data_IF_870453256498
#
_entry.id   IF_870453256498
#
_cell.length_a   1.000
_cell.length_b   1.000
_cell.length_c   1.000
_cell.angle_alpha   90.00
_cell.angle_beta   90.00
_cell.angle_gamma   90.00
#
_symmetry.space_group_name_H-M   'P 1'
#
loop_
_entity.id
_entity.type
_entity.pdbx_description
1 polymer ?
#
# COMPACT_ATOMS: atom_id res chain seq x y z
N UNK A 1 -20.93 -0.99 -11.29
CA UNK A 1 -20.34 0.38 -12.32
C UNK A 1 -20.54 1.44 -11.15
N UNK A 2 -20.96 1.73 -10.03
CA UNK A 2 -21.25 3.02 -9.50
C UNK A 2 -19.86 2.64 -8.82
N UNK A 3 -18.84 1.46 -8.03
CA UNK A 3 -17.85 1.53 -7.43
C UNK A 3 -16.93 2.26 -8.06
N UNK A 4 -16.93 1.61 -9.59
CA UNK A 4 -16.02 2.42 -10.98
C UNK A 4 -16.23 3.78 -10.82
N UNK A 5 -17.34 4.06 -10.66
CA UNK A 5 -18.05 5.79 -11.01
C UNK A 5 -17.20 6.42 -10.22
N UNK A 6 -17.74 6.22 -8.63
CA UNK A 6 -16.67 6.56 -7.52
C UNK A 6 -15.38 7.18 -7.39
N UNK A 7 -14.66 5.63 -8.38
CA UNK A 7 -13.32 5.64 -8.09
C UNK A 7 -12.92 6.56 -9.26
N UNK A 8 -13.46 7.07 -10.35
CA UNK A 8 -13.39 7.85 -11.30
C UNK A 8 -13.50 9.33 -10.95
N UNK A 9 -14.74 8.94 -10.34
CA UNK A 9 -14.73 10.56 -9.28
C UNK A 9 -13.56 10.75 -8.63
N UNK A 10 -13.18 9.74 -7.73
CA UNK A 10 -12.42 10.81 -6.47
C UNK A 10 -10.96 10.65 -7.35
N UNK A 11 -10.60 10.07 -8.37
CA UNK A 11 -9.54 10.28 -9.12
C UNK A 11 -9.30 11.43 -9.97
N UNK A 12 -10.67 12.30 -10.20
CA UNK A 12 -10.50 13.34 -11.10
C UNK A 12 -10.39 14.42 -9.84
N UNK A 13 -11.49 14.66 -9.19
CA UNK A 13 -11.24 15.13 -7.80
C UNK A 13 -10.11 15.75 -7.34
N UNK A 14 -9.15 14.21 -6.73
CA UNK A 14 -8.04 14.28 -6.06
C UNK A 14 -7.09 14.77 -7.62
N UNK A 15 -7.30 14.39 -8.75
CA UNK A 15 -6.06 15.04 -9.86
C UNK A 15 -6.60 16.74 -9.72
N UNK A 16 -7.55 17.32 -9.63
CA UNK A 16 -8.04 18.56 -9.95
C UNK A 16 -7.07 19.31 -8.67
N UNK A 17 -7.25 18.30 -7.60
CA UNK A 17 -6.67 19.04 -6.17
C UNK A 17 -5.36 19.19 -6.06
N UNK A 18 -4.50 18.34 -6.98
CA UNK A 18 -3.36 17.27 -6.25
C UNK A 18 -2.46 18.66 -5.70
N UNK A 19 -2.09 19.06 -6.77
CA UNK A 19 -1.43 20.97 -6.76
C UNK A 19 -1.46 21.45 -4.82
N UNK A 20 -2.85 21.61 -4.41
CA UNK A 20 -3.13 21.97 -2.98
C UNK A 20 -3.09 20.85 -2.04
N UNK A 21 -2.94 20.04 -2.32
CA UNK A 21 -2.83 18.38 -1.44
C UNK A 21 -1.35 18.47 -1.23
N UNK A 22 -0.89 18.44 -2.26
CA UNK A 22 0.99 18.68 -1.94
C UNK A 22 1.58 19.12 -0.86
N UNK A 23 1.02 20.08 -0.36
CA UNK A 23 0.92 21.83 0.13
C UNK A 23 0.39 20.94 1.98
N UNK A 24 0.01 19.82 2.14
CA UNK A 24 -0.79 19.12 3.54
C UNK A 24 -0.43 17.65 3.51
N UNK A 25 -0.70 17.06 4.71
CA UNK A 25 -0.47 16.07 4.91
C UNK A 25 -1.61 14.88 4.20
N UNK A 26 -2.24 15.50 3.79
CA UNK A 26 -3.46 14.26 3.09
C UNK A 26 -3.05 13.54 1.51
N UNK A 27 -2.38 12.40 1.85
CA UNK A 27 -1.54 11.70 0.96
C UNK A 27 -3.41 11.22 -0.39
N UNK A 28 -2.85 10.44 -1.33
CA UNK A 28 -3.72 9.47 -2.27
C UNK A 28 -4.11 8.62 -1.49
N UNK A 29 -3.24 7.67 -0.35
CA UNK A 29 -3.66 6.36 0.24
C UNK A 29 -4.55 6.88 1.09
N UNK A 30 -4.27 7.76 2.08
CA UNK A 30 -5.72 8.44 3.34
C UNK A 30 -6.47 8.67 2.69
N UNK A 31 -6.80 9.52 0.91
CA UNK A 31 -7.95 10.52 0.87
C UNK A 31 -9.31 8.98 0.10
N UNK A 32 -8.04 7.53 -0.45
CA UNK A 32 -8.82 6.70 -0.99
C UNK A 32 -9.26 5.70 -0.22
N UNK A 33 -8.37 5.24 1.14
CA UNK A 33 -9.04 4.72 2.15
C UNK A 33 -10.01 5.04 2.09
N UNK A 34 -10.19 6.20 3.21
CA UNK A 34 -11.18 6.93 3.76
C UNK A 34 -12.83 7.21 3.36
N UNK A 35 -12.64 7.67 1.23
CA UNK A 35 -13.48 7.29 0.56
C UNK A 35 -13.97 5.95 0.62
N UNK A 36 -13.15 5.06 0.47
CA UNK A 36 -13.77 3.24 0.13
C UNK A 36 -14.69 3.18 1.26
N UNK A 37 -14.03 3.37 3.06
CA UNK A 37 -14.84 3.26 3.76
C UNK A 37 -16.00 4.27 4.15
N UNK A 38 -16.40 5.43 3.94
CA UNK A 38 -17.70 6.00 3.58
C UNK A 38 -18.28 5.08 2.57
N UNK A 39 -17.66 5.04 1.49
CA UNK A 39 -18.55 4.56 0.44
C UNK A 39 -19.70 3.20 1.01
N UNK A 40 -18.99 1.99 1.94
CA UNK A 40 -19.26 0.90 2.43
C UNK A 40 -20.39 1.69 3.76
N UNK A 41 -19.91 2.45 4.35
CA UNK A 41 -20.80 3.30 5.94
C UNK A 41 -22.43 3.79 4.96
N UNK A 42 -22.14 4.40 4.31
CA UNK A 42 -23.46 5.25 3.32
C UNK A 42 -24.04 4.21 2.78
N UNK A 43 -23.61 3.51 2.00
CA UNK A 43 -24.31 2.74 0.97
C UNK A 43 -23.96 0.93 1.17
N UNK A 44 -24.77 0.86 1.96
CA UNK A 44 -24.60 -0.68 3.17
C UNK A 44 -25.17 -2.19 2.12
N UNK A 45 -26.09 -1.58 1.19
CA UNK A 45 -26.51 -2.34 0.07
C UNK A 45 -25.29 -3.03 -0.86
N UNK A 46 -24.28 -2.10 -0.69
CA UNK A 46 -22.80 -2.52 -1.51
C UNK A 46 -22.02 -2.94 -1.26
N UNK A 47 -22.34 -3.72 0.62
CA UNK A 47 -21.62 -5.27 0.85
C UNK A 47 -21.38 -6.07 0.49
N UNK A 48 -22.83 -6.30 0.02
CA UNK A 48 -23.29 -7.72 -0.50
C UNK A 48 -23.14 -7.47 -2.01
N UNK A 49 -22.27 -6.99 -2.82
CA UNK A 49 -21.96 -7.10 -4.08
C UNK A 49 -20.81 -7.69 -4.09
N UNK A 50 -20.52 -8.76 -4.41
CA UNK A 50 -19.61 -9.83 -4.97
C UNK A 50 -18.88 -8.92 -6.16
N UNK A 51 -18.27 -7.78 -5.88
CA UNK A 51 -18.00 -7.34 -7.22
C UNK A 51 -16.60 -8.12 -7.26
N UNK A 52 -16.32 -8.45 -8.44
CA UNK A 52 -15.82 -9.61 -8.66
C UNK A 52 -14.31 -9.65 -8.21
N UNK A 53 -14.20 -10.46 -7.00
CA UNK A 53 -13.29 -9.75 -6.32
C UNK A 53 -11.41 -10.54 -7.13
N UNK A 54 -11.76 -11.42 -7.99
CA UNK A 54 -10.31 -11.90 -9.06
C UNK A 54 -10.28 -10.50 -10.03
N UNK A 55 -11.49 -9.62 -10.66
CA UNK A 55 -11.05 -8.72 -11.86
C UNK A 55 -10.28 -7.42 -10.46
N UNK A 56 -10.92 -7.05 -9.32
CA UNK A 56 -10.23 -6.58 -8.40
C UNK A 56 -9.05 -6.50 -7.91
N UNK A 57 -8.50 -7.98 -7.65
CA UNK A 57 -7.32 -8.79 -7.30
C UNK A 57 -6.34 -8.31 -8.79
N UNK A 58 -7.21 -8.58 -9.38
CA UNK A 58 -6.10 -8.28 -10.76
C UNK A 58 -5.94 -6.89 -11.44
N UNK A 59 -6.73 -5.93 -11.06
CA UNK A 59 -6.49 -4.52 -11.48
C UNK A 59 -4.92 -4.29 -10.19
N UNK A 60 -5.33 -4.85 -8.77
CA UNK A 60 -4.15 -4.27 -7.88
C UNK A 60 -3.19 -4.85 -7.80
N UNK A 61 -3.01 -6.38 -8.77
CA UNK A 61 -2.21 -6.64 -8.89
C UNK A 61 -0.75 -5.64 -10.30
N UNK A 62 -1.74 -5.70 -11.53
CA UNK A 62 -1.40 -5.27 -12.19
C UNK A 62 -0.99 -3.68 -11.95
N UNK A 63 -1.39 -2.94 -11.33
CA UNK A 63 -0.92 -1.85 -10.64
C UNK A 63 0.33 -1.46 -9.59
N UNK A 64 0.67 -3.18 -8.89
CA UNK A 64 1.85 -3.38 -8.67
C UNK A 64 2.91 -3.62 -9.21
N UNK A 65 2.75 -4.41 -10.17
CA UNK A 65 3.53 -4.85 -11.22
C UNK A 65 3.99 -3.46 -11.98
N UNK A 66 3.37 -2.71 -12.06
CA UNK A 66 3.65 -1.46 -13.24
C UNK A 66 4.30 -0.60 -12.49
N UNK A 67 3.83 -0.32 -10.86
CA UNK A 67 4.88 0.70 -10.15
C UNK A 67 5.83 0.51 -9.64
N UNK A 68 5.83 -1.00 -8.86
CA UNK A 68 7.16 -1.72 -9.04
C UNK A 68 8.23 -1.49 -10.26
N UNK A 69 7.65 -1.62 -11.46
CA UNK A 69 8.44 -1.59 -12.30
C UNK A 69 9.49 -0.07 -12.56
N UNK A 70 8.28 0.84 -13.09
CA UNK A 70 8.40 2.24 -13.08
C UNK A 70 9.41 2.65 -12.19
N UNK A 71 9.22 2.29 -10.89
CA UNK A 71 10.10 2.30 -9.40
C UNK A 71 11.47 1.90 -9.94
N UNK A 72 11.59 0.34 -10.15
CA UNK A 72 13.10 -0.28 -10.66
C UNK A 72 13.42 0.52 -11.63
N UNK A 73 13.06 1.10 -12.95
CA UNK A 73 13.73 1.92 -13.89
C UNK A 73 14.05 2.82 -13.64
N UNK A 74 13.86 3.95 -12.53
CA UNK A 74 14.30 4.94 -11.56
C UNK A 74 15.85 5.00 -11.43
N UNK A 75 16.46 3.97 -10.74
CA UNK A 75 17.21 3.56 -9.92
C UNK A 75 18.65 3.44 -10.72
N UNK A 76 19.60 4.43 -10.32
CA UNK A 76 20.66 4.82 -10.54
C UNK A 76 21.35 3.46 -10.33
N UNK A 77 21.99 2.07 -10.83
CA UNK A 77 23.05 1.66 -11.17
C UNK A 77 24.49 1.76 -10.45
N UNK A 78 24.67 3.07 -10.92
CA UNK A 78 25.91 3.20 -10.61
C UNK A 78 26.24 3.64 -8.85
N UNK A 79 25.20 5.08 -8.54
CA UNK A 79 25.36 5.43 -7.44
C UNK A 79 24.80 4.00 -6.27
N UNK A 80 24.04 2.81 -6.63
CA UNK A 80 23.79 1.57 -6.32
C UNK A 80 25.10 1.13 -5.59
N UNK A 81 25.96 1.33 -6.65
CA UNK A 81 27.24 -0.15 -6.29
C UNK A 81 27.99 1.22 -5.91
N UNK A 82 28.33 2.25 -5.32
CA UNK A 82 29.06 3.00 -5.08
C UNK A 82 28.51 3.40 -3.51
N UNK A 83 27.67 2.87 -3.25
CA UNK A 83 26.86 2.74 -2.00
C UNK A 83 26.31 1.64 -1.42
N UNK A 84 26.66 0.57 -1.85
CA UNK A 84 25.80 -0.66 -2.07
C UNK A 84 25.60 -0.93 -0.24
N UNK A 85 26.17 -0.49 0.60
CA UNK A 85 26.28 -0.98 2.20
C UNK A 85 25.04 -0.21 2.85
N UNK A 86 24.62 0.84 2.29
CA UNK A 86 23.18 1.54 3.12
C UNK A 86 21.60 0.83 2.49
N UNK A 87 22.06 0.24 1.27
CA UNK A 87 20.80 -0.63 1.30
C UNK A 87 20.93 -2.22 1.40
N UNK A 88 21.50 -2.81 1.91
CA UNK A 88 22.06 -3.56 2.42
C UNK A 88 21.75 -3.93 3.78
N UNK A 89 22.41 -3.20 4.37
CA UNK A 89 21.92 -3.16 6.03
C UNK A 89 20.35 -2.68 5.96
N UNK A 90 19.95 -1.69 5.35
CA UNK A 90 18.17 -1.33 5.69
C UNK A 90 17.30 -2.63 5.23
N UNK A 91 18.04 -3.32 4.17
CA UNK A 91 17.10 -4.70 3.65
C UNK A 91 17.12 -5.78 4.71
N UNK A 92 18.72 -5.75 5.27
CA UNK A 92 19.18 -6.78 6.09
C UNK A 92 19.02 -6.87 7.32
N UNK A 93 19.59 -6.13 8.03
CA UNK A 93 19.50 -5.63 9.46
C UNK A 93 18.04 -4.82 10.01
N UNK A 94 17.47 -3.66 9.09
CA UNK A 94 16.63 -3.39 9.20
C UNK A 94 15.12 -4.44 9.06
N UNK A 95 15.06 -4.40 7.44
CA UNK A 95 13.98 -5.37 7.08
C UNK A 95 13.23 -6.48 7.93
N UNK A 96 14.27 -7.07 7.91
CA UNK A 96 14.38 -8.68 8.50
C UNK A 96 13.83 -8.63 10.08
N UNK A 97 14.97 -7.95 10.79
CA UNK A 97 14.15 -7.59 11.85
C UNK A 97 12.82 -7.10 12.46
N UNK A 98 12.71 -5.94 11.63
CA UNK A 98 11.22 -5.36 11.68
C UNK A 98 10.10 -6.20 11.03
N UNK A 99 10.10 -7.35 10.61
CA UNK A 99 9.73 -8.53 10.43
C UNK A 99 9.22 -9.45 11.78
N UNK A 100 10.50 -9.45 12.05
CA UNK A 100 10.39 -10.52 12.99
C UNK A 100 9.84 -10.00 14.81
N UNK A 101 9.71 -8.71 14.71
CA UNK A 101 9.35 -7.92 15.39
C UNK A 101 7.62 -7.63 15.69
N UNK A 102 7.57 -7.60 14.27
CA UNK A 102 6.17 -7.22 13.91
C UNK A 102 5.20 -8.55 14.09
N UNK A 103 6.10 -9.88 13.82
CA UNK A 103 5.32 -10.94 13.89
C UNK A 103 5.01 -11.22 15.51
N UNK A 104 5.77 -10.87 16.44
CA UNK A 104 5.84 -11.41 17.79
C UNK A 104 5.19 -10.19 18.06
N UNK A 105 4.75 -9.17 17.94
CA UNK A 105 3.79 -7.73 18.07
C UNK A 105 2.61 -8.40 17.66
N UNK A 106 2.34 -8.62 16.29
CA UNK A 106 1.29 -9.43 15.85
C UNK A 106 0.56 -10.61 16.79
N UNK A 107 1.73 -11.32 16.88
CA UNK A 107 0.87 -12.51 18.05
C UNK A 107 0.21 -11.93 19.71
N UNK A 108 1.06 -11.21 20.34
CA UNK A 108 0.75 -10.73 21.38
C UNK A 108 -1.03 -10.12 21.26
N UNK A 109 -0.58 -8.71 20.29
CA UNK A 109 -2.12 -8.19 20.35
C UNK A 109 -3.35 -8.82 19.21
N UNK A 110 -2.94 -10.11 18.84
CA UNK A 110 -3.55 -10.68 18.24
C UNK A 110 -3.81 -11.79 18.62
N UNK A 111 -4.08 -12.92 19.82
CA UNK A 111 -3.82 -13.94 20.18
C UNK A 111 -4.46 -15.04 19.65
N UNK A 112 -5.23 -14.81 18.48
CA UNK A 112 -6.41 -15.35 17.97
C UNK A 112 -5.70 -16.28 16.44
N UNK A 113 -4.72 -15.47 15.54
CA UNK A 113 -3.89 -15.59 14.63
C UNK A 113 -2.72 -16.61 15.06
N UNK A 114 -2.56 -17.70 14.13
CA UNK A 114 -1.07 -18.65 14.06
C UNK A 114 -0.02 -17.69 14.07
N UNK A 115 0.97 -18.44 14.60
CA UNK A 115 2.07 -17.58 13.92
C UNK A 115 2.77 -17.67 12.79
N UNK A 116 2.33 -17.87 11.95
CA UNK A 116 2.49 -18.37 10.10
C UNK A 116 1.81 -16.72 9.63
N UNK A 117 0.32 -17.00 10.44
CA UNK A 117 -0.87 -15.30 9.69
C UNK A 117 -0.14 -14.46 10.51
N UNK A 118 0.36 -14.39 11.66
CA UNK A 118 1.47 -13.15 12.35
C UNK A 118 2.59 -12.58 11.81
N UNK A 119 3.11 -14.04 11.17
CA UNK A 119 4.67 -13.98 10.00
C UNK A 119 3.89 -13.16 8.74
N UNK A 120 2.63 -13.65 8.09
CA UNK A 120 2.17 -12.83 7.00
C UNK A 120 2.07 -11.61 6.79
N UNK A 121 1.43 -11.25 7.87
CA UNK A 121 1.05 -9.80 8.38
C UNK A 121 1.76 -8.77 8.35
N UNK A 122 3.30 -9.29 9.63
CA UNK A 122 4.30 -8.78 9.35
C UNK A 122 5.23 -8.14 8.18
N UNK A 123 4.36 -9.43 7.64
CA UNK A 123 5.85 -9.39 5.87
C UNK A 123 5.00 -8.29 4.95
N UNK A 124 3.72 -7.80 5.20
CA UNK A 124 3.33 -7.03 4.21
C UNK A 124 3.01 -5.60 4.95
N UNK A 125 3.31 -5.37 6.37
CA UNK A 125 3.31 -4.24 6.73
C UNK A 125 5.02 -3.75 7.06
N UNK A 126 5.79 -4.66 7.01
CA UNK A 126 7.35 -3.89 6.96
C UNK A 126 8.02 -3.61 6.41
N UNK A 127 7.52 -3.77 4.54
CA UNK A 127 7.86 -3.16 3.50
C UNK A 127 7.44 -1.80 3.60
N UNK A 128 7.80 -0.62 3.35
CA UNK A 128 7.89 0.80 2.93
C UNK A 128 7.39 1.13 1.32
N UNK A 129 6.38 2.23 1.06
CA UNK A 129 6.06 2.85 -0.01
C UNK A 129 7.04 3.75 -0.44
N UNK A 130 7.95 3.57 -1.39
CA UNK A 130 8.46 4.37 -2.06
C UNK A 130 8.23 6.05 -2.82
N UNK A 131 7.07 5.55 -3.09
CA UNK A 131 6.14 6.70 -3.82
C UNK A 131 5.40 8.03 -2.80
N UNK A 132 5.88 7.40 -1.26
CA UNK A 132 4.93 8.43 -0.96
C UNK A 132 6.40 9.39 -0.16
N UNK A 133 7.75 9.07 -0.52
CA UNK A 133 8.86 9.89 0.32
C UNK A 133 9.78 10.82 -0.92
N UNK A 134 8.88 10.93 -2.29
CA UNK A 134 9.29 11.78 -4.03
C UNK A 134 7.91 12.79 -3.63
#
# INVERSE_FOLDING_TARGET
>A
MIIIAVFVVLVFLYSLASHRLERTILTAPIVFTVAGILLIVVLPVMGEFEADRKAFLLIAEVGLVLTLFVDATRINLQVLKSNENLPVRLLGYGMLPTIVLGALGAAIVFPRLSLWEAGILAAILAPTDAGLGE
#
